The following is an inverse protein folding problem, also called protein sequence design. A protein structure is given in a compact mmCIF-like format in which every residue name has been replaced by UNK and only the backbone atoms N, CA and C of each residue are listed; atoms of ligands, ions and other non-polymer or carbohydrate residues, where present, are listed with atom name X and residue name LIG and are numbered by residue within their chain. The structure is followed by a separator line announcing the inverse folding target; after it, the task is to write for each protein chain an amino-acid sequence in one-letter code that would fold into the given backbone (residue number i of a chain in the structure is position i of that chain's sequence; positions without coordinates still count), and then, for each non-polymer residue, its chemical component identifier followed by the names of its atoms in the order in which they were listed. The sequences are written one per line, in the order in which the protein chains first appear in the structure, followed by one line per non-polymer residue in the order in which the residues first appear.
data_IF_700192222071
#
_entry.id   IF_700192222071
#
_cell.length_a   1.000
_cell.length_b   1.000
_cell.length_c   1.000
_cell.angle_alpha   90.00
_cell.angle_beta   90.00
_cell.angle_gamma   90.00
#
_symmetry.space_group_name_H-M   'P 1'
#
loop_
_entity.id
_entity.type
_entity.pdbx_description
1 polymer ?
#
# COMPACT_ATOMS: atom_id res chain seq x y z
N UNK A 1 -12.06 1.85 -13.40
CA UNK A 1 -11.08 1.73 -12.22
C UNK A 1 -10.20 2.84 -12.25
N UNK A 2 -11.44 4.17 -12.12
CA UNK A 2 -11.04 5.61 -12.18
C UNK A 2 -11.53 6.58 -11.19
N UNK A 3 -11.52 5.97 -9.86
CA UNK A 3 -12.51 6.80 -8.78
C UNK A 3 -11.08 7.77 -8.53
N UNK A 4 -9.54 7.72 -8.56
CA UNK A 4 -8.67 8.37 -8.20
C UNK A 4 -7.96 8.92 -9.14
N UNK A 5 -8.44 8.62 -10.62
CA UNK A 5 -7.62 8.75 -11.46
C UNK A 5 -8.53 9.78 -12.40
N UNK A 6 -8.85 11.31 -12.43
CA UNK A 6 -10.02 11.65 -13.42
C UNK A 6 -9.21 12.72 -14.54
N UNK A 7 -8.20 12.71 -14.54
CA UNK A 7 -7.06 13.40 -15.81
C UNK A 7 -7.43 14.81 -15.68
N UNK A 8 -7.80 15.23 -14.33
CA UNK A 8 -7.89 17.17 -13.92
C UNK A 8 -6.81 16.96 -13.52
N UNK A 9 -6.51 18.53 -12.61
CA UNK A 9 -5.62 18.69 -11.84
C UNK A 9 -6.75 18.69 -10.20
N UNK A 10 -5.96 17.55 -9.88
CA UNK A 10 -6.42 17.30 -8.30
C UNK A 10 -6.67 15.87 -8.20
N UNK A 11 -6.20 14.76 -9.28
CA UNK A 11 -5.89 13.38 -8.27
C UNK A 11 -5.30 13.26 -7.64
N UNK A 12 -4.30 13.82 -7.45
CA UNK A 12 -3.50 13.41 -5.69
C UNK A 12 -2.21 13.01 -6.15
N UNK A 13 -1.51 12.34 -4.96
CA UNK A 13 -0.06 12.25 -5.35
C UNK A 13 0.20 10.97 -4.38
N UNK A 14 1.18 9.86 -4.96
CA UNK A 14 1.23 8.79 -4.46
C UNK A 14 2.58 9.02 -4.24
N UNK A 15 2.98 8.32 -2.65
CA UNK A 15 4.18 8.38 -2.26
C UNK A 15 3.99 6.72 -1.72
N UNK A 16 5.56 6.66 -2.07
CA UNK A 16 5.77 4.62 -1.79
C UNK A 16 7.13 5.24 -0.75
N UNK A 17 6.88 4.08 0.17
CA UNK A 17 7.81 4.38 1.62
C UNK A 17 8.35 3.00 1.66
N UNK A 18 9.76 2.76 2.07
CA UNK A 18 10.11 1.27 2.03
C UNK A 18 9.64 0.94 3.54
N UNK A 19 9.15 -0.16 3.60
CA UNK A 19 8.28 -1.40 4.87
C UNK A 19 10.04 -1.89 5.68
N UNK A 20 10.17 -1.69 6.64
CA UNK A 20 11.26 -2.75 6.98
C UNK A 20 11.10 -3.97 7.41
N UNK A 21 9.79 -3.89 8.15
CA UNK A 21 8.73 -5.55 8.70
C UNK A 21 7.13 -5.47 8.65
N UNK A 22 6.87 -6.31 7.96
CA UNK A 22 5.47 -6.48 8.12
C UNK A 22 5.06 -7.96 8.87
N UNK A 23 4.06 -7.85 9.60
CA UNK A 23 3.85 -9.16 10.59
C UNK A 23 1.92 -9.60 10.97
N UNK A 24 1.57 -10.77 10.20
CA UNK A 24 0.09 -10.62 10.35
C UNK A 24 -0.26 -11.57 11.55
N UNK A 25 -1.00 -10.82 12.26
CA UNK A 25 -1.64 -10.64 13.92
C UNK A 25 -2.17 -12.04 13.71
N UNK A 26 -3.14 -12.65 12.77
CA UNK A 26 -3.42 -13.51 13.17
C UNK A 26 -2.95 -14.95 12.73
N UNK A 27 -1.56 -14.89 12.57
CA UNK A 27 -0.80 -16.27 12.41
C UNK A 27 0.71 -16.28 12.66
N UNK A 28 1.12 -14.42 13.25
CA UNK A 28 2.60 -14.53 13.31
C UNK A 28 3.90 -14.28 12.17
N UNK A 29 3.50 -14.77 11.04
CA UNK A 29 3.88 -14.35 10.09
C UNK A 29 4.70 -13.56 9.49
N UNK A 30 6.44 -13.46 8.93
CA UNK A 30 6.76 -12.02 8.90
C UNK A 30 7.11 -11.77 7.42
N UNK A 31 7.36 -10.50 6.86
CA UNK A 31 8.02 -10.31 5.59
C UNK A 31 7.02 -10.72 4.78
N UNK A 32 7.75 -11.15 3.54
CA UNK A 32 6.53 -11.60 2.34
C UNK A 32 5.70 -12.93 2.69
N UNK A 33 5.95 -13.54 3.68
CA UNK A 33 5.17 -14.77 4.09
C UNK A 33 3.60 -14.05 5.07
N UNK A 34 3.95 -12.35 5.50
CA UNK A 34 2.54 -11.89 5.85
C UNK A 34 2.03 -10.76 4.81
N UNK A 35 1.98 -11.27 3.71
CA UNK A 35 1.39 -10.63 2.33
C UNK A 35 0.44 -11.71 2.46
#
# INVERSE_FOLDING_TARGET
SDAAKTGKIGDGKIFVYNLEQVIRIRTGETGEDAI
#
